data_IF_224260972995
#
_entry.id   IF_224260972995
#
_cell.length_a   1.000
_cell.length_b   1.000
_cell.length_c   1.000
_cell.angle_alpha   90.00
_cell.angle_beta   90.00
_cell.angle_gamma   90.00
#
_symmetry.space_group_name_H-M   'P 1'
#
loop_
_entity.id
_entity.type
_entity.pdbx_description
1 polymer ?
#
# COMPACT_ATOMS: atom_id res chain seq x y z
N UNK A 1 -18.56 -41.32 18.62
CA UNK A 1 -17.93 -40.24 17.69
C UNK A 1 -18.39 -39.64 17.71
N UNK A 2 -18.12 -37.97 18.15
CA UNK A 2 -19.37 -37.11 18.16
C UNK A 2 -18.72 -36.40 16.49
N UNK A 3 -19.79 -35.85 15.60
CA UNK A 3 -18.59 -35.80 14.71
C UNK A 3 -18.35 -34.13 14.91
N UNK A 4 -17.15 -33.55 13.93
CA UNK A 4 -16.51 -32.80 14.51
C UNK A 4 -17.19 -31.96 13.37
N UNK A 5 -18.01 -31.05 13.71
CA UNK A 5 -18.64 -29.89 12.98
C UNK A 5 -17.15 -28.93 12.29
N UNK A 6 -16.38 -29.09 10.86
CA UNK A 6 -15.97 -28.08 9.83
C UNK A 6 -16.10 -26.81 10.57
N UNK A 7 -14.78 -26.20 11.19
CA UNK A 7 -15.12 -24.57 11.16
C UNK A 7 -14.55 -23.86 9.81
N UNK A 8 -15.54 -23.14 9.44
CA UNK A 8 -15.13 -22.20 8.47
C UNK A 8 -13.71 -21.10 8.69
N UNK A 9 -12.43 -21.74 7.68
CA UNK A 9 -11.61 -20.39 8.51
C UNK A 9 -10.91 -20.13 6.69
N UNK A 10 -11.76 -19.84 5.81
CA UNK A 10 -11.49 -19.44 4.69
C UNK A 10 -11.89 -17.84 4.45
N UNK A 11 -12.58 -17.37 5.01
CA UNK A 11 -12.40 -15.82 5.62
C UNK A 11 -11.23 -15.12 5.84
N UNK A 12 -10.78 -15.72 7.57
CA UNK A 12 -9.79 -15.33 8.02
C UNK A 12 -8.51 -15.57 7.17
N UNK A 13 -8.46 -16.71 5.93
CA UNK A 13 -7.32 -16.82 5.20
C UNK A 13 -6.87 -15.61 4.57
N UNK A 14 -8.09 -15.45 4.04
CA UNK A 14 -8.31 -14.44 2.62
C UNK A 14 -8.00 -13.22 3.01
N UNK A 15 -8.61 -12.54 4.30
CA UNK A 15 -7.75 -11.11 4.55
C UNK A 15 -6.64 -11.32 5.17
N UNK A 16 -5.98 -12.01 5.83
CA UNK A 16 -4.33 -12.46 6.31
C UNK A 16 -3.47 -12.77 4.94
N UNK A 17 -4.20 -13.49 4.05
CA UNK A 17 -3.22 -13.44 2.37
C UNK A 17 -3.67 -11.91 1.94
N UNK A 18 -4.69 -10.91 1.86
CA UNK A 18 -4.12 -9.61 1.04
C UNK A 18 -3.50 -8.76 2.22
N UNK A 19 -3.27 -8.82 3.46
CA UNK A 19 -2.42 -8.22 4.36
C UNK A 19 -1.12 -8.60 3.78
N UNK A 20 -0.55 -9.98 3.47
CA UNK A 20 0.50 -10.13 3.85
C UNK A 20 1.39 -11.08 2.77
N UNK A 21 0.96 -11.62 1.66
CA UNK A 21 0.84 -11.87 0.80
C UNK A 21 1.20 -10.85 -0.46
N UNK A 22 2.38 -10.29 -1.27
CA UNK A 22 2.07 -10.38 -2.58
C UNK A 22 1.01 -10.72 -3.67
N UNK A 23 0.40 -9.95 -4.31
CA UNK A 23 -0.58 -10.65 -5.23
C UNK A 23 -0.30 -9.99 -6.70
N UNK A 24 -0.46 -11.54 -7.77
CA UNK A 24 -0.63 -10.93 -9.37
C UNK A 24 -1.72 -10.52 -9.58
N UNK A 25 -1.43 -8.99 -10.37
CA UNK A 25 -2.50 -8.29 -10.55
C UNK A 25 -2.53 -8.77 -12.12
N UNK A 26 -3.39 -8.84 -13.25
CA UNK A 26 -3.53 -8.87 -14.65
C UNK A 26 -3.70 -7.42 -15.17
N UNK A 27 -3.15 -7.14 -15.80
CA UNK A 27 -3.41 -6.02 -16.60
C UNK A 27 -3.29 -6.43 -18.34
N UNK A 28 -4.52 -5.87 -18.76
CA UNK A 28 -5.07 -5.99 -20.17
C UNK A 28 -4.01 -5.01 -20.94
N UNK A 29 -2.55 -5.22 -21.63
CA UNK A 29 -2.26 -4.28 -22.81
C UNK A 29 -2.93 -3.98 -24.07
N UNK A 30 -3.74 -3.56 -24.60
CA UNK A 30 -4.17 -2.82 -25.57
C UNK A 30 -3.30 -2.25 -26.29
N UNK A 31 -2.65 -2.16 -27.19
CA UNK A 31 -1.95 -1.39 -28.18
C UNK A 31 -2.65 -1.03 -29.34
N UNK A 32 -3.06 -0.27 -30.02
CA UNK A 32 -3.77 0.61 -31.44
C UNK A 32 -2.94 -0.31 -32.57
N UNK A 33 -3.61 -1.34 -32.91
CA UNK A 33 -3.46 -1.87 -33.64
C UNK A 33 -2.80 -3.51 -33.52
N UNK A 34 -2.72 -3.75 -32.59
CA UNK A 34 -2.03 -4.92 -32.16
C UNK A 34 -3.45 -5.80 -31.25
N UNK A 35 -3.00 -7.07 -31.16
CA UNK A 35 -3.79 -8.03 -30.17
C UNK A 35 -3.88 -7.76 -28.95
N UNK A 36 -4.59 -7.31 -28.07
CA UNK A 36 -4.44 -7.23 -26.59
C UNK A 36 -3.45 -8.23 -25.98
N UNK A 37 -2.44 -8.02 -25.39
CA UNK A 37 -1.66 -8.83 -24.34
C UNK A 37 -1.69 -9.01 -22.76
N UNK A 38 -1.91 -9.96 -21.76
CA UNK A 38 -1.96 -10.28 -21.04
C UNK A 38 -0.73 -9.77 -19.91
N UNK A 39 -0.51 -8.85 -19.22
CA UNK A 39 0.55 -8.98 -18.45
C UNK A 39 0.29 -9.26 -17.09
N UNK A 40 0.67 -9.92 -16.67
CA UNK A 40 0.87 -10.09 -14.89
C UNK A 40 2.16 -9.25 -13.97
N UNK A 41 1.75 -8.25 -13.29
CA UNK A 41 2.49 -7.38 -12.70
C UNK A 41 2.32 -8.17 -10.78
N UNK A 42 3.51 -8.25 -9.90
CA UNK A 42 3.44 -8.39 -8.69
C UNK A 42 3.61 -7.22 -7.72
N UNK A 43 2.29 -7.21 -7.24
CA UNK A 43 1.99 -6.26 -6.16
C UNK A 43 2.37 -6.67 -4.81
N UNK A 44 3.54 -5.86 -3.91
CA UNK A 44 3.24 -6.25 -2.85
C UNK A 44 2.43 -6.37 -2.35
N UNK A 45 2.42 -7.14 -0.49
CA UNK A 45 1.16 -7.22 -0.02
C UNK A 45 0.88 -5.44 0.35
N UNK A 46 -0.31 -5.48 0.88
CA UNK A 46 -0.74 -4.49 1.94
C UNK A 46 0.31 -3.68 2.92
N UNK A 47 0.34 -4.94 3.53
CA UNK A 47 1.34 -4.32 5.16
C UNK A 47 3.18 -3.68 4.26
N UNK A 48 3.32 -4.31 3.27
CA UNK A 48 4.72 -3.47 3.03
C UNK A 48 4.44 -2.80 2.19
N UNK A 49 3.65 -2.51 1.50
CA UNK A 49 3.24 -1.02 0.41
C UNK A 49 3.16 -0.47 2.02
N UNK A 50 2.51 -0.69 3.09
CA UNK A 50 1.93 0.53 4.14
C UNK A 50 3.69 1.01 5.22
N UNK A 51 4.33 -0.15 4.78
CA UNK A 51 5.36 0.22 5.55
C UNK A 51 6.05 0.93 4.75
N UNK A 52 6.26 0.46 3.52
CA UNK A 52 7.21 1.22 2.60
C UNK A 52 6.45 2.85 2.59
N UNK A 53 5.68 3.23 3.01
CA UNK A 53 5.14 4.53 2.70
C UNK A 53 5.41 5.05 4.01
N UNK A 54 5.01 4.45 5.17
CA UNK A 54 5.65 5.35 6.44
C UNK A 54 7.47 5.25 6.25
N UNK A 55 7.94 4.41 5.69
CA UNK A 55 9.85 5.07 5.73
C UNK A 55 9.94 5.41 4.80
N UNK A 56 9.45 5.64 3.45
CA UNK A 56 9.66 6.75 2.61
C UNK A 56 9.12 8.23 2.59
N UNK A 57 8.25 8.35 4.45
CA UNK A 57 7.89 9.67 4.53
C UNK A 57 9.14 10.10 5.85
N UNK A 58 9.93 8.98 6.38
CA UNK A 58 10.72 9.08 7.26
C UNK A 58 12.18 9.93 6.54
N UNK A 59 12.80 8.89 5.49
CA UNK A 59 13.78 9.47 4.51
C UNK A 59 13.54 10.59 3.66
N UNK A 60 13.32 11.59 4.44
CA UNK A 60 13.85 13.17 3.67
C UNK A 60 14.97 12.89 2.77
N UNK A 61 15.40 12.86 1.67
CA UNK A 61 16.45 13.45 0.78
C UNK A 61 17.49 13.16 0.80
N UNK A 62 17.44 12.25 1.05
CA UNK A 62 19.21 12.52 0.74
C UNK A 62 19.88 11.71 -0.35
N UNK A 63 20.83 12.75 -1.01
CA UNK A 63 21.40 12.21 -2.47
C UNK A 63 20.49 12.81 -3.56
N UNK A 64 20.91 14.34 -3.28
CA UNK A 64 20.46 15.16 -4.63
C UNK A 64 20.72 16.07 -4.48
N UNK A 65 21.99 17.13 -5.19
CA UNK A 65 22.46 18.39 -4.61
C UNK A 65 21.42 19.94 -4.83
N UNK A 66 21.06 20.72 -3.72
CA UNK A 66 21.04 22.02 -3.97
C UNK A 66 19.38 22.68 -3.63
N UNK A 67 18.23 21.54 -3.79
CA UNK A 67 16.79 22.11 -3.94
C UNK A 67 16.39 21.84 -2.55
N UNK A 68 16.34 23.02 -2.05
CA UNK A 68 15.28 23.37 -0.78
C UNK A 68 13.97 23.21 -0.54
N UNK A 69 13.74 22.21 -1.07
CA UNK A 69 11.95 21.60 -1.12
C UNK A 69 11.82 20.95 -0.10
N UNK A 70 10.90 21.74 0.74
CA UNK A 70 10.14 21.24 2.34
C UNK A 70 9.49 19.36 1.98
N UNK A 71 10.57 19.38 3.07
CA UNK A 71 9.75 17.31 3.42
C UNK A 71 8.31 17.89 3.58
N UNK A 72 7.85 16.31 2.53
CA UNK A 72 6.56 16.01 2.88
C UNK A 72 5.99 15.76 4.45
N UNK A 73 4.70 16.41 5.10
CA UNK A 73 4.74 15.67 6.38
C UNK A 73 4.47 14.54 6.59
N UNK A 74 5.17 13.80 7.54
CA UNK A 74 4.83 12.35 7.66
C UNK A 74 3.10 12.30 8.12
N UNK A 75 2.75 11.31 7.26
CA UNK A 75 1.67 10.78 7.19
C UNK A 75 0.99 9.85 8.59
N UNK A 76 1.00 10.56 9.65
CA UNK A 76 0.62 10.35 11.32
C UNK A 76 -0.60 8.97 11.39
N UNK A 77 -1.38 8.77 10.22
CA UNK A 77 -2.29 8.29 10.25
C UNK A 77 -1.70 6.59 10.02
N UNK A 78 -1.08 6.55 8.78
CA UNK A 78 -0.09 5.47 8.12
C UNK A 78 0.83 4.94 9.32
N UNK A 79 1.09 5.69 10.07
CA UNK A 79 2.21 5.59 11.09
C UNK A 79 1.68 4.92 12.24
N UNK A 80 0.28 5.12 12.92
CA UNK A 80 -0.77 5.37 13.84
C UNK A 80 -1.08 3.76 13.55
N UNK A 81 -1.49 3.16 12.36
CA UNK A 81 -2.64 2.52 11.94
C UNK A 81 -1.03 0.98 11.80
N UNK A 82 0.11 1.55 11.21
CA UNK A 82 1.47 0.29 11.74
C UNK A 82 1.73 -0.23 12.95
N UNK A 83 1.38 0.58 13.69
CA UNK A 83 1.86 0.50 15.01
C UNK A 83 0.47 -0.09 16.40
N UNK A 84 -0.83 0.01 15.63
CA UNK A 84 -1.89 -0.44 15.63
C UNK A 84 -1.98 -2.34 15.45
N UNK A 85 -1.64 -2.17 14.22
CA UNK A 85 -1.23 -3.74 14.12
C UNK A 85 -0.56 -4.26 14.41
N UNK A 86 0.66 -3.78 14.81
CA UNK A 86 1.99 -4.59 15.54
C UNK A 86 1.23 -4.85 16.87
N UNK A 87 0.95 -4.09 17.89
CA UNK A 87 0.81 -3.85 19.11
C UNK A 87 -0.03 -4.87 18.98
N UNK A 88 -1.17 -4.91 18.64
CA UNK A 88 -2.46 -5.93 18.57
C UNK A 88 -2.22 -7.38 18.72
N UNK A 89 -1.14 -7.74 17.54
CA UNK A 89 -1.21 -8.79 17.36
C UNK A 89 -0.10 -9.30 17.67
N UNK A 90 0.68 -8.38 18.64
CA UNK A 90 2.33 -8.98 19.56
C UNK A 90 1.43 -9.45 20.79
N UNK A 91 0.24 -8.89 21.32
CA UNK A 91 -0.49 -8.66 22.65
C UNK A 91 -1.31 -10.10 22.44
N UNK A 92 -1.94 -10.14 21.32
CA UNK A 92 -2.56 -11.58 21.06
C UNK A 92 -1.80 -12.94 20.37
N UNK A 93 -0.62 -12.76 20.42
CA UNK A 93 0.40 -13.92 20.40
C UNK A 93 1.00 -13.85 21.83
N UNK A 94 1.43 -13.16 22.44
CA UNK A 94 1.30 -13.44 24.09
C UNK A 94 0.13 -13.99 24.70
N UNK A 95 -1.29 -13.57 24.36
CA UNK A 95 -2.02 -13.71 25.11
C UNK A 95 -2.46 -15.34 25.16
N UNK A 96 -2.11 -15.81 23.35
CA UNK A 96 -1.87 -17.28 23.05
C UNK A 96 -1.16 -17.90 24.10
N UNK A 97 0.42 -17.62 24.82
CA UNK A 97 1.65 -17.88 24.55
C UNK A 97 2.65 -18.07 23.75
N UNK A 98 2.44 -17.53 23.01
CA UNK A 98 3.03 -17.72 21.19
C UNK A 98 4.02 -16.27 21.57
N UNK A 99 5.20 -16.64 20.85
CA UNK A 99 6.50 -15.91 21.12
C UNK A 99 6.53 -14.52 19.68
N UNK A 100 6.41 -13.71 19.98
CA UNK A 100 6.41 -12.34 18.71
C UNK A 100 7.67 -12.90 18.09
N UNK A 101 8.07 -12.96 16.46
CA UNK A 101 8.99 -12.82 15.87
C UNK A 101 10.12 -11.40 15.73
N UNK A 102 10.67 -11.79 15.84
CA UNK A 102 11.88 -10.59 15.81
C UNK A 102 13.24 -10.82 14.35
N UNK A 103 12.82 -9.41 13.44
CA UNK A 103 13.18 -10.24 12.61
C UNK A 103 14.60 -9.17 13.26
N UNK A 104 16.01 -9.11 12.22
CA UNK A 104 17.19 -8.93 12.41
C UNK A 104 17.23 -8.10 11.46
N UNK A 105 17.56 -6.73 11.49
CA UNK A 105 17.56 -6.39 10.14
C UNK A 105 19.13 -6.52 9.31
N UNK A 106 18.96 -6.81 8.61
CA UNK A 106 20.39 -7.23 7.62
C UNK A 106 21.25 -6.05 7.19
N UNK A 107 20.49 -5.11 7.23
CA UNK A 107 21.00 -3.80 6.69
C UNK A 107 22.18 -2.90 7.80
N UNK A 108 22.14 -3.72 8.77
CA UNK A 108 22.75 -2.53 9.79
C UNK A 108 24.53 -3.74 10.02
N UNK A 109 24.40 -4.63 9.49
CA UNK A 109 25.08 -5.72 9.71
C UNK A 109 27.14 -5.11 8.66
N UNK A 110 25.78 -4.68 7.11
CA UNK A 110 27.17 -4.07 6.76
C UNK A 110 28.23 -3.00 6.74
N UNK A 111 27.00 -2.14 7.82
CA UNK A 111 28.05 -0.55 8.49
C UNK A 111 29.08 -1.27 9.12
N UNK A 112 29.43 -2.33 10.05
CA UNK A 112 29.75 -2.87 11.03
C UNK A 112 31.10 -3.39 10.56
N UNK A 113 31.73 -3.96 9.30
CA UNK A 113 32.61 -4.30 9.03
C UNK A 113 33.69 -3.24 8.89
N UNK A 114 33.43 -1.75 8.91
CA UNK A 114 34.14 -0.68 9.06
C UNK A 114 35.14 -1.11 10.62
N UNK A 115 36.64 -1.27 10.27
CA UNK A 115 37.19 -1.21 11.74
C UNK A 115 37.45 -0.08 12.15
N UNK A 116 36.99 -0.36 14.11
CA UNK A 116 37.21 0.24 14.71
C UNK A 116 38.71 1.42 14.73
N UNK A 117 38.34 2.51 14.35
CA UNK A 117 40.10 3.63 15.01
C UNK A 117 40.67 3.14 15.93
N UNK A 118 41.90 2.85 16.02
CA UNK A 118 42.78 2.61 17.29
C UNK A 118 42.78 3.72 18.18
N UNK A 119 42.65 3.70 19.57
CA UNK A 119 42.33 4.52 20.50
C UNK A 119 43.85 5.14 20.54
N UNK A 120 44.04 6.11 20.51
CA UNK A 120 44.91 7.22 20.40
C UNK A 120 44.94 8.45 21.20
N UNK A 121 45.36 8.46 22.21
CA UNK A 121 45.52 10.16 22.72
C UNK A 121 45.86 11.25 21.86
N UNK A 122 45.65 12.74 22.24
CA UNK A 122 46.10 13.71 21.27
C UNK A 122 47.36 13.58 21.48
N UNK A 123 48.29 12.78 21.90
CA UNK A 123 49.65 12.65 21.02
C UNK A 123 50.53 11.52 21.09
N UNK A 124 49.38 10.61 20.37
CA UNK A 124 49.65 9.25 19.92
C UNK A 124 49.96 8.19 20.83
N UNK A 125 50.11 8.64 22.15
CA UNK A 125 50.73 7.48 23.11
C UNK A 125 49.57 6.85 23.54
N UNK A 126 49.94 5.27 23.69
CA UNK A 126 49.25 4.61 24.43
C UNK A 126 49.54 4.85 26.25
N UNK A 127 48.22 5.51 26.43
CA UNK A 127 47.66 5.34 28.48
C UNK A 127 48.19 4.18 29.16
N UNK A 128 49.57 4.30 29.59
CA UNK A 128 50.00 3.19 30.49
C UNK A 128 49.80 3.08 32.39
N UNK A 129 48.92 3.51 32.63
CA UNK A 129 48.30 3.56 34.17
C UNK A 129 47.44 2.30 34.28
N UNK A 130 48.02 1.27 34.56
CA UNK A 130 47.33 0.11 34.70
C UNK A 130 45.77 -0.25 35.12
N UNK A 131 45.92 0.63 36.43
CA UNK A 131 45.02 0.73 37.55
C UNK A 131 43.68 1.78 36.96
N UNK A 132 43.63 2.66 36.35
CA UNK A 132 43.04 3.82 35.88
C UNK A 132 42.21 3.35 34.56
N UNK A 133 43.43 2.72 33.71
CA UNK A 133 43.00 2.16 32.73
C UNK A 133 41.88 0.94 33.01
N UNK A 134 42.33 0.19 33.97
CA UNK A 134 41.28 -1.42 34.08
C UNK A 134 39.74 -0.66 34.56
N UNK A 135 40.10 0.57 35.47
CA UNK A 135 38.63 0.85 35.92
C UNK A 135 37.78 1.57 34.47
N UNK A 136 38.16 2.33 33.75
CA UNK A 136 37.96 3.10 32.45
C UNK A 136 37.86 1.76 31.51
N UNK A 137 38.40 0.94 31.08
CA UNK A 137 37.91 -0.31 30.37
C UNK A 137 36.68 -0.78 30.82
N UNK A 138 36.72 -1.33 32.62
CA UNK A 138 35.26 -2.11 32.15
C UNK A 138 34.23 -0.36 32.67
N UNK A 139 34.38 0.52 32.73
CA UNK A 139 32.95 1.82 32.58
C UNK A 139 32.65 1.50 30.78
N UNK A 140 34.06 1.66 30.21
CA UNK A 140 34.15 1.69 28.33
C UNK A 140 32.88 0.51 28.13
N UNK A 141 33.42 -0.56 29.06
CA UNK A 141 32.44 -2.07 28.73
C UNK A 141 31.22 -1.64 28.98
N UNK A 142 31.30 -1.40 30.22
CA UNK A 142 29.74 -1.36 30.38
C UNK A 142 28.84 -0.44 29.94
N UNK A 143 29.31 0.86 29.40
CA UNK A 143 28.72 2.09 29.03
C UNK A 143 28.59 1.35 27.36
N UNK A 144 29.78 1.00 26.75
CA UNK A 144 29.38 0.08 25.45
C UNK A 144 28.37 -1.16 25.13
N UNK A 145 27.64 -2.22 26.36
CA UNK A 145 27.11 -2.90 26.64
C UNK A 145 25.95 -2.15 27.14
N UNK A 146 25.46 -1.50 27.31
CA UNK A 146 24.27 -0.44 27.51
C UNK A 146 24.11 -0.05 26.12
N UNK A 147 24.81 0.83 25.77
CA UNK A 147 24.96 1.29 24.32
C UNK A 147 24.53 0.25 23.34
N UNK A 148 24.62 -0.63 23.22
CA UNK A 148 24.83 -1.81 22.53
C UNK A 148 23.77 -2.37 22.28
N UNK A 149 23.09 -2.72 23.45
CA UNK A 149 21.54 -3.19 24.50
C UNK A 149 20.86 -2.20 23.75
N UNK A 150 20.42 -0.77 24.08
CA UNK A 150 19.46 0.19 23.46
C UNK A 150 19.86 0.27 21.96
N UNK A 151 20.75 -0.14 21.30
CA UNK A 151 21.00 -0.35 19.91
C UNK A 151 20.49 -1.53 19.35
N UNK A 152 20.36 -3.07 19.87
CA UNK A 152 20.00 -3.71 19.93
C UNK A 152 18.29 -3.91 19.71
N UNK A 153 18.34 -3.36 20.87
CA UNK A 153 16.44 -2.95 20.77
C UNK A 153 15.51 -1.71 19.60
N UNK A 154 16.95 -1.35 19.35
CA UNK A 154 16.56 -0.80 17.53
C UNK A 154 16.69 -0.85 16.16
N UNK A 155 17.42 -2.71 16.57
CA UNK A 155 17.55 -3.54 15.38
C UNK A 155 16.46 -4.55 15.42
N UNK A 156 15.78 -5.13 16.40
CA UNK A 156 14.71 -6.01 16.16
C UNK A 156 13.56 -5.20 15.91
N UNK A 157 13.40 -5.34 14.76
CA UNK A 157 12.45 -4.75 13.97
C UNK A 157 11.16 -5.89 14.18
N UNK A 158 9.98 -5.61 14.91
CA UNK A 158 9.17 -7.25 14.76
C UNK A 158 8.97 -7.08 13.22
N UNK A 159 8.56 -8.63 13.20
CA UNK A 159 8.56 -9.49 11.39
C UNK A 159 7.14 -9.49 11.62
N UNK A 160 5.91 -8.34 11.60
CA UNK A 160 4.53 -7.98 11.72
C UNK A 160 4.19 -9.02 10.44
N UNK A 161 4.72 -8.79 9.44
CA UNK A 161 4.22 -9.83 8.44
C UNK A 161 4.10 -11.24 8.44
N UNK A 162 5.18 -11.90 9.56
CA UNK A 162 5.27 -13.00 10.17
C UNK A 162 3.97 -13.40 11.00
N UNK A 163 4.30 -12.45 11.91
CA UNK A 163 3.19 -12.46 13.38
C UNK A 163 1.86 -12.42 12.50
N UNK A 164 1.38 -12.04 12.08
CA UNK A 164 0.12 -11.64 11.32
C UNK A 164 -0.01 -13.27 11.10
N UNK A 165 0.48 -14.24 10.09
CA UNK A 165 0.57 -14.98 9.66
C UNK A 165 0.50 -16.43 10.78
N UNK A 166 1.43 -15.79 12.11
CA UNK A 166 1.56 -16.80 12.83
C UNK A 166 0.44 -16.67 13.78
N UNK A 167 -0.21 -15.60 14.43
CA UNK A 167 -1.10 -15.32 14.70
C UNK A 167 -2.91 -15.77 13.92
N UNK A 168 -2.65 -15.58 12.94
CA UNK A 168 -3.87 -16.45 12.17
C UNK A 168 -4.21 -17.84 12.45
N UNK A 169 -3.07 -18.89 12.39
CA UNK A 169 -2.08 -20.03 12.21
C UNK A 169 -3.16 -20.45 14.00
N UNK A 170 -2.49 -19.71 14.45
CA UNK A 170 -2.96 -20.08 16.29
C UNK A 170 -4.57 -19.95 16.50
N UNK A 171 -5.19 -18.92 16.22
CA UNK A 171 -6.63 -18.90 15.74
C UNK A 171 -7.34 -19.92 14.86
N UNK A 172 -6.69 -20.31 14.33
CA UNK A 172 -7.69 -21.52 13.57
C UNK A 172 -7.26 -22.69 14.12
N UNK A 173 -6.20 -22.70 14.59
CA UNK A 173 -6.09 -24.29 15.66
C UNK A 173 -6.83 -24.35 16.55
N UNK A 174 -7.50 -22.94 17.61
CA UNK A 174 -8.31 -23.22 18.60
C UNK A 174 -9.72 -23.80 18.21
N UNK A 175 -10.22 -24.05 16.82
CA UNK A 175 -11.26 -24.19 16.46
C UNK A 175 -12.70 -23.80 17.54
N UNK A 176 -12.76 -22.37 17.80
CA UNK A 176 -13.62 -21.37 18.31
C UNK A 176 -14.18 -20.52 17.54
N UNK A 177 -15.41 -20.97 17.15
CA UNK A 177 -16.20 -20.12 16.02
C UNK A 177 -15.82 -18.77 16.15
N UNK A 178 -16.07 -18.33 17.22
CA UNK A 178 -16.23 -17.15 17.62
C UNK A 178 -15.23 -16.60 17.83
N UNK A 179 -13.48 -16.56 18.39
CA UNK A 179 -12.78 -16.24 18.37
C UNK A 179 -12.29 -16.26 16.41
N UNK A 180 -12.53 -17.80 15.64
CA UNK A 180 -12.31 -16.74 14.49
C UNK A 180 -13.04 -15.74 13.42
N UNK A 181 -14.18 -15.75 14.05
CA UNK A 181 -14.97 -14.58 13.23
C UNK A 181 -14.63 -13.52 13.76
N UNK A 182 -14.20 -12.99 14.89
CA UNK A 182 -13.91 -11.98 15.41
C UNK A 182 -12.53 -11.56 15.16
N UNK A 183 -11.46 -12.82 14.97
CA UNK A 183 -10.26 -12.17 14.00
C UNK A 183 -10.39 -11.79 12.64
N UNK A 184 -10.82 -12.86 11.79
CA UNK A 184 -11.59 -12.38 10.62
C UNK A 184 -12.19 -10.88 10.50
N UNK A 185 -13.23 -10.27 11.16
CA UNK A 185 -13.64 -9.04 10.98
C UNK A 185 -12.66 -8.25 11.58
N UNK A 186 -11.53 -8.34 12.13
CA UNK A 186 -10.20 -7.65 12.69
C UNK A 186 -9.46 -7.66 11.66
N UNK A 187 -8.98 -8.94 10.50
CA UNK A 187 -8.01 -8.36 9.49
C UNK A 187 -9.16 -7.90 8.33
N UNK A 188 -10.42 -7.77 8.09
CA UNK A 188 -11.11 -7.40 7.72
C UNK A 188 -10.87 -5.64 7.57
N UNK A 189 -11.12 -5.81 9.03
CA UNK A 189 -11.05 -3.83 9.55
C UNK A 189 -9.42 -2.98 9.00
N UNK A 190 -8.33 -4.00 9.23
CA UNK A 190 -7.49 -3.61 9.03
C UNK A 190 -7.08 -3.55 7.12
N UNK A 191 -7.54 -4.37 6.45
CA UNK A 191 -7.37 -4.19 5.35
C UNK A 191 -8.32 -2.99 5.02
N UNK A 192 -9.33 -2.76 4.95
CA UNK A 192 -9.81 -1.54 4.54
C UNK A 192 -9.20 -0.41 4.89
N UNK A 193 -8.77 -0.51 6.29
CA UNK A 193 -8.07 1.09 5.96
C UNK A 193 -6.91 1.15 5.89
N UNK A 194 -6.29 -0.04 5.66
CA UNK A 194 -4.38 -0.07 4.92
C UNK A 194 -5.05 0.20 3.63
N UNK A 195 -6.01 -0.29 2.80
CA UNK A 195 -6.62 0.56 1.38
C UNK A 195 -7.14 2.16 1.61
N UNK A 196 -7.62 2.45 2.42
CA UNK A 196 -7.89 3.39 2.40
C UNK A 196 -6.76 4.47 2.81
N UNK A 197 -5.35 4.32 3.70
CA UNK A 197 -4.86 5.35 3.73
C UNK A 197 -3.52 4.96 2.87
N UNK A 198 -3.67 3.70 1.65
CA UNK A 198 -3.08 3.97 0.86
C UNK A 198 -3.70 4.02 -0.41
N UNK A 199 -4.98 5.10 -0.67
CA UNK A 199 -5.84 5.78 -0.98
C UNK A 199 -5.97 4.57 -2.72
N UNK A 200 -5.95 3.10 -2.18
CA UNK A 200 -6.23 1.59 -2.90
C UNK A 200 -7.46 2.01 -2.65
N UNK A 201 -8.81 2.20 -1.87
CA UNK A 201 -9.69 2.71 -2.41
C UNK A 201 -10.41 2.57 -3.83
N UNK A 202 -10.99 1.59 -4.61
CA UNK A 202 -11.94 1.84 -5.43
C UNK A 202 -12.67 2.80 -5.85
N UNK A 203 -13.45 3.20 -4.49
CA UNK A 203 -13.96 4.68 -4.58
C UNK A 203 -12.92 5.76 -4.90
N UNK A 204 -11.63 5.96 -4.26
CA UNK A 204 -10.82 7.08 -5.23
C UNK A 204 -10.97 7.22 -6.36
N UNK A 205 -11.53 6.57 -7.47
CA UNK A 205 -11.56 6.30 -8.88
C UNK A 205 -12.57 7.39 -8.98
N UNK A 206 -12.45 8.38 -9.64
CA UNK A 206 -13.88 9.29 -9.66
C UNK A 206 -13.65 8.83 -11.46
N UNK A 207 -15.05 8.71 -11.79
CA UNK A 207 -15.43 7.90 -13.34
C UNK A 207 -16.54 9.03 -13.58
N UNK A 208 -15.78 10.26 -14.56
CA UNK A 208 -16.47 10.96 -15.43
C UNK A 208 -16.92 10.75 -17.03
N UNK A 209 -18.28 10.77 -17.35
CA UNK A 209 -17.92 10.76 -18.73
C UNK A 209 -17.71 11.63 -19.46
N UNK A 210 -17.19 11.45 -20.86
CA UNK A 210 -16.91 12.44 -21.38
C UNK A 210 -17.69 13.09 -22.71
N UNK A 211 -18.18 13.42 -22.44
CA UNK A 211 -19.62 14.28 -23.19
C UNK A 211 -18.87 15.01 -24.74
N UNK A 212 -19.96 14.62 -25.81
CA UNK A 212 -19.26 15.25 -26.91
C UNK A 212 -18.57 14.90 -27.64
N UNK A 213 -17.58 13.74 -27.01
CA UNK A 213 -16.49 13.54 -27.91
C UNK A 213 -16.55 11.76 -28.33
N UNK A 214 -15.94 11.44 -29.75
CA UNK A 214 -16.23 10.56 -30.35
C UNK A 214 -15.09 9.45 -29.68
N UNK A 215 -15.66 8.18 -29.54
CA UNK A 215 -14.58 7.21 -29.16
C UNK A 215 -13.59 6.89 -30.56
N UNK A 216 -11.99 6.80 -30.65
CA UNK A 216 -11.06 7.40 -32.08
C UNK A 216 -11.19 6.04 -32.26
N UNK A 217 -12.00 4.41 -31.60
CA UNK A 217 -11.38 3.34 -32.05
C UNK A 217 -12.92 2.61 -33.19
N UNK A 218 -14.19 3.39 -32.36
CA UNK A 218 -15.39 3.20 -33.17
C UNK A 218 -16.48 4.45 -33.69
N UNK A 219 -15.72 5.67 -33.47
CA UNK A 219 -16.45 6.85 -34.02
C UNK A 219 -18.21 6.92 -32.93
N UNK A 220 -18.30 6.05 -32.02
CA UNK A 220 -19.43 6.27 -31.62
C UNK A 220 -19.27 7.71 -30.53
N UNK A 221 -20.35 8.11 -30.10
CA UNK A 221 -20.11 9.52 -29.99
C UNK A 221 -21.01 8.61 -28.10
N UNK A 222 -22.05 8.22 -28.16
CA UNK A 222 -22.64 8.09 -27.20
C UNK A 222 -22.80 5.92 -27.42
N UNK A 223 -22.83 5.66 -26.27
CA UNK A 223 -23.76 3.85 -25.69
C UNK A 223 -24.98 3.98 -25.92
N UNK A 224 -25.82 3.07 -26.48
CA UNK A 224 -27.01 2.74 -26.59
C UNK A 224 -27.37 1.33 -25.33
N UNK A 225 -28.01 2.22 -24.47
CA UNK A 225 -28.60 0.93 -23.44
C UNK A 225 -29.85 1.01 -23.22
N UNK A 226 -30.54 -0.21 -23.61
CA UNK A 226 -31.80 -0.35 -23.48
C UNK A 226 -32.24 -0.90 -22.14
N UNK A 227 -33.03 -0.78 -21.28
CA UNK A 227 -33.59 -1.07 -19.69
C UNK A 227 -35.20 -1.84 -20.33
N UNK A 228 -35.62 -2.17 -19.51
CA UNK A 228 -37.12 -2.92 -19.48
C UNK A 228 -37.68 -1.55 -18.81
N UNK A 229 -39.21 -1.24 -19.28
CA UNK A 229 -39.82 -0.34 -18.49
C UNK A 229 -40.84 -0.34 -18.81
N UNK A 230 -41.84 -0.55 -17.92
CA UNK A 230 -43.56 -0.65 -18.02
C UNK A 230 -44.17 0.81 -18.40
N UNK A 231 -43.25 1.78 -18.53
CA UNK A 231 -44.16 2.83 -18.65
C UNK A 231 -43.89 3.02 -20.17
N UNK A 232 -43.33 2.51 -21.30
CA UNK A 232 -43.43 2.36 -22.71
C UNK A 232 -43.83 1.29 -23.42
N UNK A 233 -44.64 1.34 -24.28
CA UNK A 233 -45.25 0.48 -25.00
C UNK A 233 -44.54 -0.57 -25.67
N UNK A 234 -43.36 0.14 -25.53
CA UNK A 234 -42.28 -0.98 -26.42
C UNK A 234 -41.66 -1.80 -25.30
N UNK A 235 -42.06 -1.47 -24.08
CA UNK A 235 -41.22 -2.15 -23.18
C UNK A 235 -40.10 -2.01 -22.65
N UNK A 236 -39.84 -0.88 -23.45
CA UNK A 236 -38.36 -0.71 -23.03
C UNK A 236 -37.72 0.29 -23.42
N UNK A 237 -37.13 1.67 -22.30
CA UNK A 237 -36.62 2.95 -22.52
C UNK A 237 -34.90 2.57 -23.09
N UNK A 238 -34.93 3.64 -23.59
CA UNK A 238 -33.38 3.51 -24.86
C UNK A 238 -32.75 4.61 -24.12
N UNK A 239 -31.37 4.42 -23.07
CA UNK A 239 -30.46 5.50 -22.65
C UNK A 239 -29.32 5.89 -23.54
N UNK A 240 -29.26 6.96 -23.68
CA UNK A 240 -28.08 7.18 -24.42
C UNK A 240 -26.99 8.01 -23.77
N UNK A 241 -26.10 7.11 -22.91
CA UNK A 241 -24.65 7.69 -22.36
C UNK A 241 -23.66 8.28 -23.15
N UNK A 242 -23.37 8.91 -22.51
CA UNK A 242 -21.66 9.09 -23.74
C UNK A 242 -20.95 7.54 -23.58
N UNK A 243 -20.25 8.01 -25.06
CA UNK A 243 -19.69 6.45 -25.05
C UNK A 243 -18.35 6.48 -24.12
N UNK A 244 -17.24 7.55 -24.10
CA UNK A 244 -16.58 7.22 -23.61
C UNK A 244 -16.62 7.66 -22.00
N UNK A 245 -15.69 7.00 -20.94
CA UNK A 245 -16.12 7.15 -19.88
C UNK A 245 -14.35 7.05 -19.30
N UNK A 246 -13.81 8.34 -18.49
CA UNK A 246 -12.96 8.50 -17.89
C UNK A 246 -12.31 8.31 -16.10
N UNK A 247 -11.54 7.45 -15.81
CA UNK A 247 -11.25 6.80 -14.46
C UNK A 247 -10.31 8.08 -14.09
N UNK A 248 -10.33 8.92 -13.34
CA UNK A 248 -8.95 9.73 -12.53
C UNK A 248 -8.77 9.13 -11.27
N UNK A 249 -7.70 9.49 -11.07
CA UNK A 249 -7.04 8.83 -9.75
C UNK A 249 -6.34 10.00 -9.18
N UNK A 250 -6.43 11.01 -8.07
CA UNK A 250 -5.65 11.93 -7.76
C UNK A 250 -5.06 12.73 -8.74
N UNK A 251 -6.70 13.39 -9.35
CA UNK A 251 -6.87 14.38 -10.57
C UNK A 251 -5.49 13.89 -11.75
N UNK A 252 -5.43 12.74 -11.93
CA UNK A 252 -5.11 12.58 -12.70
C UNK A 252 -5.65 11.34 -14.02
N UNK A 253 -5.88 11.38 -15.12
CA UNK A 253 -6.23 10.34 -15.75
C UNK A 253 -5.42 8.93 -15.80
N UNK A 254 -6.35 7.66 -15.21
CA UNK A 254 -5.72 6.56 -14.80
C UNK A 254 -6.31 5.59 -15.85
N UNK A 255 -7.39 5.90 -16.83
CA UNK A 255 -8.05 5.04 -17.78
C UNK A 255 -9.19 5.77 -18.42
N UNK A 256 -9.25 5.20 -19.81
CA UNK A 256 -10.28 5.04 -20.31
C UNK A 256 -11.52 4.03 -20.67
N UNK A 257 -12.21 4.29 -20.72
CA UNK A 257 -13.22 3.28 -21.89
C UNK A 257 -14.19 3.83 -22.09
N UNK A 258 -14.34 2.97 -23.56
CA UNK A 258 -15.61 3.08 -24.53
C UNK A 258 -16.69 2.11 -24.16
N UNK A 259 -17.76 2.54 -23.61
CA UNK A 259 -19.38 1.99 -23.51
C UNK A 259 -19.56 1.60 -24.68
N UNK A 260 -19.59 1.89 -25.47
CA UNK A 260 -20.13 1.07 -26.94
C UNK A 260 -18.93 -0.08 -27.82
N UNK A 261 -18.10 0.36 -27.39
CA UNK A 261 -17.19 -0.76 -28.46
C UNK A 261 -16.69 -1.57 -27.67
N UNK A 262 -16.41 -1.21 -25.96
CA UNK A 262 -15.14 -1.77 -25.05
C UNK A 262 -13.47 -1.51 -24.87
N UNK A 263 -13.60 -0.65 -25.94
CA UNK A 263 -12.51 -0.05 -26.11
C UNK A 263 -11.31 0.48 -24.82
N UNK A 264 -10.25 0.35 -24.56
CA UNK A 264 -9.63 0.48 -23.54
C UNK A 264 -8.42 1.45 -23.89
N UNK A 265 -8.07 2.21 -22.85
CA UNK A 265 -7.19 3.44 -23.01
C UNK A 265 -6.29 3.49 -21.64
N UNK A 266 -5.12 2.79 -21.26
CA UNK A 266 -4.57 3.12 -19.72
C UNK A 266 -3.13 2.92 -20.33
N UNK A 267 -2.88 4.20 -19.88
CA UNK A 267 -0.92 5.36 -19.95
C UNK A 267 -0.55 5.06 -21.38
N UNK A 268 0.70 5.54 -21.40
CA UNK A 268 1.49 5.99 -22.52
C UNK A 268 0.91 6.96 -23.51
N UNK A 269 1.42 6.75 -24.81
CA UNK A 269 1.10 7.27 -26.14
C UNK A 269 -0.34 7.70 -26.63
N UNK A 270 -0.82 6.31 -26.38
CA UNK A 270 -2.81 6.25 -26.65
C UNK A 270 -3.51 6.91 -25.94
N UNK A 271 -2.67 6.87 -24.54
CA UNK A 271 -3.60 7.78 -23.33
C UNK A 271 -3.26 9.33 -23.64
N UNK A 272 -2.01 9.67 -24.15
CA UNK A 272 -1.14 10.63 -24.24
C UNK A 272 -2.24 11.39 -25.60
N UNK A 273 -2.52 10.80 -26.81
CA UNK A 273 -2.65 10.90 -28.23
C UNK A 273 -4.28 11.09 -28.08
N UNK A 274 -4.81 10.58 -27.38
CA UNK A 274 -6.38 10.75 -26.66
C UNK A 274 -6.82 12.07 -25.62
N UNK A 275 -5.70 12.06 -24.88
CA UNK A 275 -5.30 13.79 -24.22
C UNK A 275 -5.44 14.88 -25.34
N UNK A 276 -4.58 14.82 -26.49
CA UNK A 276 -4.16 15.41 -27.70
C UNK A 276 -5.40 15.77 -28.05
N UNK A 277 -6.41 14.82 -28.76
CA UNK A 277 -7.33 14.38 -29.34
C UNK A 277 -8.69 14.74 -28.75
N UNK A 278 -8.43 14.95 -27.58
CA UNK A 278 -9.47 15.28 -26.87
C UNK A 278 -9.60 17.11 -26.54
N UNK A 279 -8.93 17.29 -26.61
CA UNK A 279 -8.38 18.79 -27.32
C UNK A 279 -7.36 19.62 -25.90
N UNK A 280 -6.14 18.85 -25.97
CA UNK A 280 -4.87 19.64 -25.97
C UNK A 280 -4.67 20.76 -24.82
N UNK A 281 -5.53 21.13 -24.20
CA UNK A 281 -5.38 22.28 -22.94
C UNK A 281 -5.94 22.23 -22.26
N UNK A 282 -5.76 22.00 -20.75
CA UNK A 282 -5.91 22.66 -19.20
C UNK A 282 -7.58 22.33 -18.50
N UNK A 283 -8.45 22.03 -19.47
CA UNK A 283 -9.74 21.67 -19.04
C UNK A 283 -10.30 20.57 -18.20
N UNK A 284 -8.86 19.87 -18.24
CA UNK A 284 -8.99 18.55 -16.96
C UNK A 284 -8.71 18.61 -15.71
N UNK A 285 -8.39 20.06 -15.83
CA UNK A 285 -8.15 20.71 -14.43
C UNK A 285 -9.79 20.84 -13.89
N UNK A 286 -10.19 20.27 -12.90
CA UNK A 286 -11.57 20.42 -12.16
C UNK A 286 -12.18 21.69 -12.23
N UNK A 287 -13.27 22.52 -13.04
CA UNK A 287 -14.04 23.30 -12.84
C UNK A 287 -14.57 22.67 -11.59
N UNK A 288 -14.13 23.08 -10.33
CA UNK A 288 -14.60 23.48 -9.06
C UNK A 288 -15.90 24.42 -9.15
N UNK A 289 -16.84 24.27 -9.02
CA UNK A 289 -18.29 25.00 -8.98
C UNK A 289 -18.28 26.27 -10.29
N UNK A 290 -18.87 26.44 -11.15
CA UNK A 290 -20.01 27.30 -11.42
C UNK A 290 -21.09 27.11 -10.69
N UNK A 291 -21.23 28.36 -9.91
CA UNK A 291 -22.49 28.55 -8.84
C UNK A 291 -23.14 28.80 -9.95
N UNK A 292 -24.53 28.32 -10.08
CA UNK A 292 -25.42 29.41 -10.87
C UNK A 292 -25.60 30.47 -10.32
N UNK A 293 -26.02 31.75 -11.27
CA UNK A 293 -26.39 32.91 -10.16
C UNK A 293 -27.78 32.73 -10.28
N UNK A 294 -27.82 33.23 -8.40
CA UNK A 294 -29.10 33.26 -8.66
C UNK A 294 -29.95 34.70 -8.76
N UNK A 295 -30.94 34.47 -9.71
CA UNK A 295 -31.49 35.86 -10.69
C UNK A 295 -32.69 36.47 -9.31
#
# INVERSE_FOLDING_TARGET
>A
MADRVAVDTGDLWRWVDRLTRARRERVVRKTPGARARIEYFELPSLWTQLIREVDSSSTGGGHGAGGTGSRPPINLEKVALAAEISDLVTDALIEHGERPRLEVDATTDRRRAATPPALVDDTGRPLHDPDVAGRLVERAARAAADQAARRDSGRLQHDTASDLRHLAAVVADTREVELITWWADQYRYWVARVETALGSDDESIDTRPVRGKACPACEATYAIREQPSEAFASGVETFHDPALVVQFHDGRVRHVTCRACGGDWWRGEGLEQLGEQLGGSTAWTTSTGDEPAED
#
